data_IF_397176287932
#
_entry.id   IF_397176287932
#
_cell.length_a   1.000
_cell.length_b   1.000
_cell.length_c   1.000
_cell.angle_alpha   90.00
_cell.angle_beta   90.00
_cell.angle_gamma   90.00
#
_symmetry.space_group_name_H-M   'P 1'
#
loop_
_entity.id
_entity.type
_entity.pdbx_description
1 polymer ?
#
# COMPACT_ATOMS: atom_id res chain seq x y z
N UNK A 1 -6.55 -15.72 2.53
CA UNK A 1 -6.50 -16.71 1.28
C UNK A 1 -5.45 -16.15 0.88
N UNK A 2 -3.97 -17.04 0.66
CA UNK A 2 -2.91 -16.25 -0.23
C UNK A 2 -3.23 -16.76 -2.03
N UNK A 3 -2.94 -15.95 -2.97
CA UNK A 3 -3.43 -16.47 -4.34
C UNK A 3 -1.76 -16.50 -4.71
N UNK A 4 -1.80 -17.14 -5.54
CA UNK A 4 -0.54 -17.20 -6.47
C UNK A 4 -0.67 -16.47 -7.53
N UNK A 5 0.76 -15.63 -7.52
CA UNK A 5 0.77 -14.86 -8.83
C UNK A 5 2.02 -15.17 -9.48
N UNK A 6 2.35 -14.34 -11.52
CA UNK A 6 3.24 -15.14 -11.59
C UNK A 6 4.42 -13.65 -11.84
N UNK A 7 5.33 -13.62 -11.72
CA UNK A 7 6.27 -12.01 -11.55
C UNK A 7 7.69 -12.29 -12.89
N UNK A 8 7.65 -11.84 -13.27
CA UNK A 8 8.72 -11.26 -13.94
C UNK A 8 9.80 -10.55 -13.15
N UNK A 9 11.32 -10.86 -13.11
CA UNK A 9 11.75 -10.18 -12.42
C UNK A 9 13.47 -9.76 -13.23
N UNK A 10 13.91 -9.19 -12.64
CA UNK A 10 15.34 -8.90 -13.45
C UNK A 10 16.32 -10.02 -12.29
N UNK A 11 17.25 -11.09 -13.58
CA UNK A 11 17.87 -12.00 -13.03
C UNK A 11 19.10 -11.53 -11.53
N UNK A 12 19.74 -10.61 -11.47
CA UNK A 12 20.71 -10.17 -10.69
C UNK A 12 19.63 -10.32 -9.48
N UNK A 13 18.66 -9.46 -9.44
CA UNK A 13 17.60 -8.96 -8.13
C UNK A 13 16.61 -10.25 -7.57
N UNK A 14 16.74 -11.40 -8.70
CA UNK A 14 16.43 -12.47 -8.04
C UNK A 14 17.46 -13.19 -7.63
N UNK A 15 19.04 -12.99 -7.83
CA UNK A 15 19.78 -13.75 -7.40
C UNK A 15 19.98 -13.38 -6.00
N UNK A 16 19.89 -12.02 -5.45
CA UNK A 16 20.34 -11.16 -4.71
C UNK A 16 18.79 -12.02 -3.49
N UNK A 17 17.88 -12.15 -3.86
CA UNK A 17 16.74 -12.30 -3.09
C UNK A 17 16.49 -13.75 -2.64
N UNK A 18 17.47 -14.29 -3.57
CA UNK A 18 17.86 -16.13 -3.31
C UNK A 18 18.80 -15.73 -1.99
N UNK A 19 19.32 -14.81 -2.06
CA UNK A 19 20.77 -14.74 -1.05
C UNK A 19 20.12 -14.62 0.08
N UNK A 20 19.17 -13.52 0.32
CA UNK A 20 18.92 -13.07 1.58
C UNK A 20 18.22 -14.17 1.96
N UNK A 21 17.21 -14.79 1.10
CA UNK A 21 15.79 -15.71 1.51
C UNK A 21 16.88 -16.84 2.00
N UNK A 22 18.04 -16.92 1.98
CA UNK A 22 18.99 -18.34 2.39
C UNK A 22 19.53 -18.14 3.14
N UNK A 23 19.92 -16.75 3.48
CA UNK A 23 20.79 -16.11 4.78
C UNK A 23 19.98 -16.17 6.28
N UNK A 24 18.38 -15.49 5.44
CA UNK A 24 17.57 -14.99 6.92
C UNK A 24 16.94 -16.38 7.26
N UNK A 25 16.77 -17.70 6.73
CA UNK A 25 15.97 -18.93 6.37
C UNK A 25 14.40 -18.29 6.48
N UNK A 26 13.69 -17.72 5.60
CA UNK A 26 12.86 -17.05 5.00
C UNK A 26 12.59 -17.48 2.95
N UNK A 27 11.45 -17.27 2.92
CA UNK A 27 10.92 -18.00 1.44
C UNK A 27 10.81 -16.87 0.52
N UNK A 28 11.42 -16.50 -0.10
CA UNK A 28 11.23 -15.52 -1.64
C UNK A 28 9.97 -15.04 -1.11
N UNK A 29 8.96 -15.51 -1.06
CA UNK A 29 7.51 -15.09 -0.90
C UNK A 29 7.46 -14.64 0.74
N UNK A 30 8.05 -14.57 1.42
CA UNK A 30 8.00 -13.86 2.59
C UNK A 30 8.55 -12.22 2.53
N UNK A 31 9.84 -12.46 1.76
CA UNK A 31 10.41 -11.21 1.49
C UNK A 31 9.79 -10.64 0.52
N UNK A 32 9.03 -10.83 -0.42
CA UNK A 32 8.62 -10.15 -1.46
C UNK A 32 7.45 -9.40 -0.64
N UNK A 33 6.54 -10.03 0.31
CA UNK A 33 5.30 -9.82 1.05
C UNK A 33 5.38 -8.37 1.61
N UNK A 34 6.73 -8.62 2.24
CA UNK A 34 7.57 -7.44 3.31
C UNK A 34 8.01 -6.52 2.64
N UNK A 35 8.20 -6.66 1.35
CA UNK A 35 8.98 -5.74 0.38
C UNK A 35 7.79 -4.47 -0.34
N UNK A 36 6.48 -5.47 -0.58
CA UNK A 36 5.58 -4.44 -1.38
C UNK A 36 4.69 -4.01 -0.72
N UNK A 37 4.75 -4.78 1.08
CA UNK A 37 4.16 -3.88 1.92
C UNK A 37 4.78 -2.94 2.73
N UNK A 38 5.66 -2.75 2.68
CA UNK A 38 6.52 -1.18 2.92
C UNK A 38 6.87 0.01 2.17
N UNK A 39 6.85 -0.74 0.66
CA UNK A 39 6.72 0.08 -0.57
C UNK A 39 4.97 0.86 -0.43
N UNK A 40 4.17 -0.10 0.10
CA UNK A 40 2.81 0.87 -0.26
C UNK A 40 3.02 1.84 0.78
N UNK A 41 3.44 1.97 2.18
CA UNK A 41 3.76 2.91 2.98
C UNK A 41 3.98 4.32 2.41
N UNK A 42 5.22 4.15 1.45
CA UNK A 42 5.66 5.48 0.19
C UNK A 42 4.61 5.71 -0.78
N UNK A 43 3.74 4.30 -1.36
CA UNK A 43 2.56 5.09 -2.63
C UNK A 43 1.66 5.36 -1.73
N UNK A 44 0.97 5.27 -0.69
CA UNK A 44 0.39 6.17 0.53
C UNK A 44 0.16 7.50 0.60
N UNK A 45 1.75 8.07 1.05
CA UNK A 45 2.22 9.05 1.15
C UNK A 45 1.88 10.28 -0.27
N UNK A 46 2.23 9.19 -1.41
CA UNK A 46 2.05 10.14 -2.43
C UNK A 46 0.63 10.09 -3.20
N UNK A 47 -0.25 8.88 -3.07
CA UNK A 47 -1.88 9.35 -3.17
C UNK A 47 -2.41 10.34 -2.12
N UNK A 48 -1.80 10.12 -0.75
CA UNK A 48 -2.54 11.07 0.33
C UNK A 48 -2.13 13.04 -0.52
N UNK A 49 -0.77 13.28 -1.04
CA UNK A 49 -0.57 14.27 -1.81
C UNK A 49 -2.08 14.69 -2.95
N UNK A 50 -1.41 13.50 -3.19
CA UNK A 50 -2.80 13.80 -4.79
C UNK A 50 -4.06 14.16 -4.51
N UNK A 51 -4.56 13.82 -3.10
CA UNK A 51 -5.61 14.00 -2.54
C UNK A 51 -5.92 15.42 -2.42
N UNK A 52 -4.74 15.41 -1.10
CA UNK A 52 -4.64 16.87 -0.96
C UNK A 52 -4.95 17.94 -1.49
N UNK A 53 -3.94 17.66 -2.96
CA UNK A 53 -4.01 18.81 -3.98
C UNK A 53 -5.28 18.80 -5.08
N UNK A 54 -5.72 17.70 -5.30
CA UNK A 54 -7.29 17.47 -5.56
C UNK A 54 -8.23 18.63 -4.26
N UNK A 55 -8.12 18.47 -3.43
CA UNK A 55 -8.83 19.53 -2.53
C UNK A 55 -8.46 20.74 -2.90
N UNK A 56 -7.29 20.95 -2.75
CA UNK A 56 -6.95 22.45 -3.14
C UNK A 56 -7.08 23.18 -4.41
N UNK A 57 -7.57 22.22 -5.51
CA UNK A 57 -7.61 22.61 -6.96
C UNK A 57 -9.50 22.45 -6.86
N UNK A 58 -10.56 22.48 -5.78
CA UNK A 58 -11.61 22.41 -5.83
C UNK A 58 -12.22 21.02 -6.50
N UNK A 59 -11.80 19.53 -7.25
CA UNK A 59 -12.07 18.90 -7.26
C UNK A 59 -12.55 17.78 -6.21
N UNK A 60 -12.77 17.55 -5.28
CA UNK A 60 -12.83 16.98 -3.94
C UNK A 60 -13.59 17.92 -3.05
N UNK A 61 -14.12 17.97 -2.13
CA UNK A 61 -15.01 18.26 -1.12
C UNK A 61 -14.60 17.83 0.21
N UNK A 62 -14.36 18.57 1.38
CA UNK A 62 -14.27 18.17 2.67
C UNK A 62 -15.90 17.97 3.37
N UNK A 63 -15.90 16.85 3.85
CA UNK A 63 -17.62 16.41 4.37
C UNK A 63 -17.12 16.84 5.79
N UNK A 64 -17.98 17.68 6.99
CA UNK A 64 -18.06 17.51 8.26
C UNK A 64 -18.36 16.22 8.73
N UNK A 65 -17.63 15.63 9.85
CA UNK A 65 -17.66 14.18 10.66
C UNK A 65 -19.72 14.11 10.94
N UNK A 66 -19.47 15.69 11.55
CA UNK A 66 -21.38 15.74 11.95
C UNK A 66 -22.34 15.02 10.99
N UNK A 67 -21.95 15.19 9.55
CA UNK A 67 -22.71 15.16 8.89
C UNK A 67 -22.84 13.57 8.12
N UNK A 68 -21.26 13.25 8.55
CA UNK A 68 -21.54 11.55 7.89
C UNK A 68 -22.27 10.71 9.00
N UNK A 69 -22.25 11.17 10.25
CA UNK A 69 -22.92 11.25 11.28
C UNK A 69 -24.33 10.74 10.98
N UNK A 70 -24.78 12.02 11.04
CA UNK A 70 -26.78 12.47 10.08
C UNK A 70 -27.08 11.82 9.48
N UNK A 71 -25.86 11.06 8.20
CA UNK A 71 -26.15 10.43 7.17
C UNK A 71 -26.30 9.50 7.50
N UNK A 72 -25.55 8.42 8.12
CA UNK A 72 -25.24 7.40 8.65
C UNK A 72 -26.32 6.76 9.47
N UNK A 73 -27.38 7.62 10.06
CA UNK A 73 -28.20 7.69 11.70
C UNK A 73 -27.81 7.14 12.81
N UNK A 74 -26.58 8.30 12.69
CA UNK A 74 -25.79 7.95 14.23
C UNK A 74 -25.76 8.62 14.80
N UNK A 75 -26.45 9.00 15.98
CA UNK A 75 -26.51 10.07 16.99
C UNK A 75 -25.66 10.16 18.48
N UNK A 76 -24.41 11.18 17.69
CA UNK A 76 -23.65 11.75 18.69
C UNK A 76 -23.84 12.96 18.73
#
# INVERSE_FOLDING_TARGET
MKKAINIRMDETLLTDLDSYATELERSRTYIIEKAVSTYFDTLDEMIADKRIDNLKAGKTTLVPLKEVFKKAGINV
#
